data_IF_579070837036
#
_entry.id   IF_579070837036
#
_cell.length_a   1.000
_cell.length_b   1.000
_cell.length_c   1.000
_cell.angle_alpha   90.00
_cell.angle_beta   90.00
_cell.angle_gamma   90.00
#
_symmetry.space_group_name_H-M   'P 1'
#
loop_
_entity.id
_entity.type
_entity.pdbx_description
1 polymer ?
#
# COMPACT_ATOMS: atom_id res chain seq x y z
N UNK A 1 4.05 -20.84 35.09
CA UNK A 1 5.18 -20.40 35.26
C UNK A 1 5.37 -18.61 34.95
N UNK A 2 4.15 -17.84 34.88
CA UNK A 2 3.98 -16.58 34.91
C UNK A 2 4.74 -16.00 33.69
N UNK A 3 5.29 -16.91 33.06
CA UNK A 3 6.11 -15.93 31.58
C UNK A 3 5.41 -15.43 30.40
N UNK A 4 5.34 -14.28 29.37
CA UNK A 4 4.67 -14.10 28.91
C UNK A 4 5.16 -14.65 27.52
N UNK A 5 3.85 -14.95 26.76
CA UNK A 5 3.44 -16.04 25.76
C UNK A 5 2.81 -14.90 24.70
N UNK A 6 3.46 -15.34 23.82
CA UNK A 6 3.17 -14.06 22.46
C UNK A 6 1.99 -15.73 21.73
N UNK A 7 0.94 -15.31 20.90
CA UNK A 7 0.15 -15.51 19.71
C UNK A 7 -0.38 -15.10 18.95
N UNK A 8 0.31 -15.31 17.98
CA UNK A 8 0.16 -14.62 16.47
C UNK A 8 -1.49 -15.49 15.81
N UNK A 9 -2.73 -15.22 16.10
CA UNK A 9 -3.77 -15.64 15.52
C UNK A 9 -3.85 -15.46 14.14
N UNK A 10 -4.79 -16.09 12.45
CA UNK A 10 -4.44 -16.00 11.95
C UNK A 10 -5.85 -14.97 12.29
N UNK A 11 -6.03 -13.82 11.45
CA UNK A 11 -7.11 -13.29 11.36
C UNK A 11 -7.76 -13.61 9.51
N UNK A 12 -8.98 -13.94 10.00
CA UNK A 12 -9.75 -14.41 8.24
C UNK A 12 -10.49 -12.64 8.08
N UNK A 13 -9.78 -11.97 6.96
CA UNK A 13 -10.76 -10.91 6.43
C UNK A 13 -12.01 -10.91 6.31
N UNK A 14 -12.51 -12.33 5.64
CA UNK A 14 -13.90 -12.25 5.54
C UNK A 14 -14.82 -12.52 6.97
N UNK A 15 -14.32 -12.92 8.19
CA UNK A 15 -14.96 -12.77 9.50
C UNK A 15 -14.87 -11.00 10.20
N UNK A 16 -13.64 -10.41 9.25
CA UNK A 16 -13.85 -9.51 10.02
C UNK A 16 -15.15 -8.05 9.35
N UNK A 17 -15.29 -7.05 9.92
CA UNK A 17 -16.55 -5.86 8.80
C UNK A 17 -15.66 -5.05 8.02
N UNK A 18 -14.56 -5.68 7.05
CA UNK A 18 -14.02 -5.29 6.27
C UNK A 18 -14.57 -5.57 4.80
N UNK A 19 -14.56 -4.49 3.78
CA UNK A 19 -15.21 -4.78 2.65
C UNK A 19 -13.95 -4.87 1.46
N UNK A 20 -13.97 -6.18 0.51
CA UNK A 20 -13.22 -5.75 -0.54
C UNK A 20 -13.18 -5.08 -1.60
N UNK A 21 -12.40 -4.24 -1.76
CA UNK A 21 -12.52 -3.21 -2.91
C UNK A 21 -12.67 -3.97 -4.56
N UNK A 22 -13.31 -3.49 -5.19
CA UNK A 22 -13.41 -4.22 -6.60
C UNK A 22 -13.44 -3.67 -7.49
N UNK A 23 -12.46 -4.03 -8.75
CA UNK A 23 -12.86 -3.48 -9.71
C UNK A 23 -13.94 -2.95 -11.17
N UNK A 24 -14.63 -1.96 -11.80
CA UNK A 24 -16.04 -2.07 -12.31
C UNK A 24 -16.23 -3.80 -12.57
N UNK A 25 -15.41 -4.49 -13.46
CA UNK A 25 -15.93 -6.17 -13.65
C UNK A 25 -16.01 -6.74 -12.70
N UNK A 26 -15.92 -6.56 -11.42
CA UNK A 26 -16.30 -7.03 -10.21
C UNK A 26 -15.02 -8.22 -9.73
N UNK A 27 -13.88 -7.82 -10.34
CA UNK A 27 -12.81 -8.57 -9.72
C UNK A 27 -12.07 -7.90 -8.94
N UNK A 28 -11.13 -8.75 -7.91
CA UNK A 28 -10.64 -7.50 -6.98
C UNK A 28 -9.67 -6.59 -7.21
N UNK A 29 -9.57 -4.93 -6.89
CA UNK A 29 -8.92 -4.52 -6.87
C UNK A 29 -7.37 -4.85 -6.19
N UNK A 30 -6.67 -4.53 -7.24
CA UNK A 30 -4.94 -5.14 -6.89
C UNK A 30 -4.44 -4.03 -7.00
N UNK A 31 -3.11 -4.43 -6.02
CA UNK A 31 -2.10 -2.63 -6.66
C UNK A 31 -0.78 -4.12 -6.22
N UNK A 32 0.22 -3.52 -7.40
CA UNK A 32 1.54 -4.74 -7.70
C UNK A 32 2.41 -3.70 -7.38
N UNK A 33 3.74 -4.45 -7.21
CA UNK A 33 4.90 -3.77 -6.82
C UNK A 33 6.04 -5.07 -7.81
N UNK A 34 6.99 -4.10 -8.36
CA UNK A 34 8.16 -5.08 -9.08
C UNK A 34 8.91 -5.14 -7.66
N UNK A 35 9.36 -6.31 -7.68
CA UNK A 35 10.72 -6.64 -6.63
C UNK A 35 11.80 -6.93 -7.39
N UNK A 36 13.36 -7.37 -6.74
CA UNK A 36 14.56 -7.26 -7.86
C UNK A 36 14.26 -8.71 -8.30
N UNK A 37 15.03 -9.37 -9.31
CA UNK A 37 14.88 -10.48 -9.82
C UNK A 37 13.46 -10.66 -10.42
N UNK A 38 13.10 -9.66 -11.09
CA UNK A 38 11.65 -9.65 -11.82
C UNK A 38 10.43 -10.47 -11.04
N UNK A 39 10.60 -10.33 -9.39
CA UNK A 39 9.62 -11.30 -8.71
C UNK A 39 8.67 -9.52 -8.88
N UNK A 40 7.26 -10.26 -8.36
CA UNK A 40 6.48 -9.15 -8.32
C UNK A 40 5.29 -9.37 -6.90
N UNK A 41 5.15 -8.32 -5.90
CA UNK A 41 4.67 -8.08 -4.90
C UNK A 41 3.20 -7.57 -5.39
N UNK A 42 2.03 -8.99 -5.21
CA UNK A 42 0.66 -8.19 -5.35
C UNK A 42 -0.12 -7.93 -3.87
N UNK A 43 -0.95 -7.64 -3.80
CA UNK A 43 -1.77 -7.08 -2.59
C UNK A 43 -3.19 -6.73 -3.04
N UNK A 44 -4.11 -7.39 -2.02
CA UNK A 44 -5.42 -7.06 -2.06
C UNK A 44 -5.76 -5.51 -1.65
N UNK A 45 -6.90 -4.94 -1.97
CA UNK A 45 -7.30 -3.21 -1.17
C UNK A 45 -8.46 -3.98 -0.42
N UNK A 46 -8.36 -3.91 1.14
CA UNK A 46 -9.47 -4.34 1.88
C UNK A 46 -10.02 -2.96 2.46
N UNK A 47 -11.04 -2.56 2.55
CA UNK A 47 -11.61 -1.54 3.07
C UNK A 47 -12.64 -1.57 4.28
N UNK A 48 -12.02 -0.75 5.63
CA UNK A 48 -12.90 -0.37 6.89
C UNK A 48 -13.61 0.83 6.60
N UNK A 49 -14.84 0.57 7.42
CA UNK A 49 -15.17 2.22 7.64
C UNK A 49 -14.69 2.48 9.00
N UNK A 50 -14.38 3.22 8.97
CA UNK A 50 -13.50 4.12 10.59
C UNK A 50 -14.87 5.54 10.42
N UNK A 51 -15.88 5.51 11.34
CA UNK A 51 -16.76 6.24 10.96
C UNK A 51 -17.12 7.12 9.86
N UNK A 52 -16.59 8.42 9.36
CA UNK A 52 -16.48 8.65 7.69
C UNK A 52 -15.05 8.81 7.02
N UNK A 53 -14.12 8.20 7.89
CA UNK A 53 -13.25 7.61 6.86
C UNK A 53 -13.01 6.36 6.15
N UNK A 54 -12.79 6.41 5.37
CA UNK A 54 -12.23 4.72 4.27
C UNK A 54 -11.21 4.59 5.31
N UNK A 55 -10.55 3.89 5.87
CA UNK A 55 -9.39 2.97 6.48
C UNK A 55 -9.56 1.77 4.80
N UNK A 56 -7.73 1.80 4.25
CA UNK A 56 -7.73 1.15 3.03
C UNK A 56 -6.22 0.15 3.63
N UNK A 57 -6.83 -1.15 3.85
CA UNK A 57 -5.67 -2.36 4.02
C UNK A 57 -5.29 -2.82 2.87
N UNK A 58 -3.87 -3.45 3.32
CA UNK A 58 -3.19 -4.19 2.04
C UNK A 58 -2.97 -5.86 2.40
N UNK A 59 -3.78 -6.60 1.72
CA UNK A 59 -3.42 -7.74 2.35
C UNK A 59 -2.34 -8.44 1.20
N UNK A 60 -1.06 -9.05 1.21
CA UNK A 60 -0.16 -9.60 0.24
C UNK A 60 -0.81 -11.45 0.09
N UNK A 61 -1.78 -11.76 0.96
CA UNK A 61 -1.68 -13.25 0.94
C UNK A 61 -2.38 -13.62 -0.39
N UNK A 62 -2.26 -13.40 -1.74
CA UNK A 62 -3.06 -13.25 -2.78
C UNK A 62 -2.10 -14.27 -3.95
N UNK A 63 -2.99 -15.49 -4.56
CA UNK A 63 -2.51 -16.77 -4.94
C UNK A 63 -1.33 -16.67 -6.22
N UNK A 64 -1.46 -15.51 -6.63
CA UNK A 64 -0.28 -15.24 -7.73
C UNK A 64 1.21 -15.19 -7.12
N UNK A 65 0.91 -14.52 -5.82
CA UNK A 65 2.26 -14.48 -5.06
C UNK A 65 3.18 -15.49 -4.65
N UNK A 66 4.44 -15.43 -4.71
CA UNK A 66 5.50 -17.12 -4.33
C UNK A 66 4.88 -16.23 -2.44
N UNK A 67 5.97 -17.09 -1.83
CA UNK A 67 5.50 -17.72 -0.40
C UNK A 67 6.16 -16.54 0.18
N UNK A 68 7.38 -16.05 0.11
CA UNK A 68 7.64 -14.74 -0.06
C UNK A 68 7.28 -13.38 0.44
N UNK A 69 6.48 -13.02 -0.77
CA UNK A 69 5.74 -12.25 -1.08
C UNK A 69 4.32 -12.04 -0.14
N UNK A 70 3.68 -13.49 -0.25
CA UNK A 70 2.60 -14.02 0.54
C UNK A 70 2.83 -13.40 1.93
N UNK A 71 3.79 -13.86 2.72
CA UNK A 71 3.92 -13.89 3.84
C UNK A 71 4.11 -12.21 4.23
N UNK A 72 4.46 -10.77 3.63
CA UNK A 72 4.81 -9.92 3.60
C UNK A 72 3.37 -8.56 4.58
N UNK A 73 2.06 -9.58 4.38
CA UNK A 73 1.33 -8.84 5.71
C UNK A 73 0.92 -10.08 7.51
N UNK A 74 1.80 -10.90 6.82
CA UNK A 74 1.48 -12.06 7.88
C UNK A 74 1.58 -11.85 9.31
N UNK A 75 2.54 -10.91 9.82
CA UNK A 75 2.88 -10.27 11.10
C UNK A 75 3.38 -8.90 10.95
N UNK A 76 3.16 -8.30 12.30
CA UNK A 76 3.38 -6.83 12.49
C UNK A 76 5.07 -6.72 13.25
N UNK A 77 5.78 -6.11 13.10
CA UNK A 77 7.22 -5.85 12.95
C UNK A 77 7.86 -7.60 13.15
N UNK A 78 7.73 -8.12 12.67
CA UNK A 78 7.89 -9.50 12.34
C UNK A 78 9.53 -9.68 11.25
N UNK A 79 9.89 -10.81 10.97
CA UNK A 79 10.98 -11.12 9.97
C UNK A 79 12.33 -10.42 10.29
N UNK A 80 13.07 -10.35 9.37
CA UNK A 80 14.68 -9.83 8.96
C UNK A 80 14.30 -8.70 8.13
N UNK A 81 15.18 -8.14 8.04
CA UNK A 81 15.51 -6.83 7.38
C UNK A 81 15.09 -6.53 5.71
N UNK A 82 15.10 -7.71 4.62
CA UNK A 82 14.71 -7.66 3.99
C UNK A 82 13.11 -7.99 3.75
N UNK A 83 12.67 -8.68 4.78
CA UNK A 83 11.45 -8.46 5.02
C UNK A 83 10.71 -7.24 5.58
N UNK A 84 11.20 -6.41 6.25
CA UNK A 84 10.73 -5.34 6.74
C UNK A 84 10.42 -4.26 5.51
N UNK A 85 11.49 -4.13 4.94
CA UNK A 85 12.11 -3.96 3.35
C UNK A 85 10.51 -3.48 2.71
N UNK A 86 10.32 -5.00 2.01
CA UNK A 86 9.23 -5.30 1.23
C UNK A 86 7.89 -5.09 2.20
N UNK A 87 7.46 -4.69 3.64
CA UNK A 87 6.35 -4.25 4.27
C UNK A 87 6.25 -2.73 3.90
N UNK A 88 7.56 -2.16 4.34
CA UNK A 88 7.51 -0.61 4.02
C UNK A 88 7.63 -0.28 2.26
N UNK A 89 7.89 -1.17 1.29
CA UNK A 89 7.78 -0.78 0.04
C UNK A 89 6.32 -0.64 -0.20
N UNK A 90 5.26 -2.17 0.56
CA UNK A 90 4.15 -1.98 0.37
C UNK A 90 3.33 -0.90 0.86
N UNK A 91 3.39 -0.96 2.34
CA UNK A 91 2.88 0.15 2.47
C UNK A 91 2.87 1.72 1.92
N UNK A 92 4.53 2.29 1.49
CA UNK A 92 4.70 3.11 1.04
C UNK A 92 3.86 3.45 -0.42
N UNK A 93 4.59 2.64 -1.51
CA UNK A 93 4.45 2.36 -2.82
C UNK A 93 2.81 1.69 -2.87
N UNK A 94 2.24 0.61 -1.97
CA UNK A 94 1.27 0.19 -2.47
C UNK A 94 0.08 0.76 -1.83
N UNK A 95 0.24 1.50 -0.71
CA UNK A 95 -0.79 2.70 0.00
C UNK A 95 -0.85 3.69 -1.07
N UNK A 96 -0.11 4.05 -2.35
CA UNK A 96 -0.58 5.29 -3.02
C UNK A 96 -1.34 4.97 -3.96
N UNK A 97 -1.05 3.78 -4.65
CA UNK A 97 -1.12 3.41 -5.31
C UNK A 97 -2.86 2.31 -5.09
N UNK A 98 -3.15 2.30 -4.19
CA UNK A 98 -4.47 1.99 -3.46
C UNK A 98 -5.36 3.05 -3.28
N UNK A 99 -4.99 4.26 -3.00
CA UNK A 99 -5.40 5.56 -2.73
C UNK A 99 -6.02 5.95 -4.21
N UNK A 100 -5.24 5.75 -5.18
CA UNK A 100 -5.24 6.05 -6.34
C UNK A 100 -6.71 5.38 -6.79
N UNK A 101 -6.28 3.88 -6.47
CA UNK A 101 -7.45 2.65 -7.47
C UNK A 101 -8.39 2.85 -6.17
N UNK A 102 -8.38 3.46 -5.24
CA UNK A 102 -9.83 3.90 -4.00
C UNK A 102 -10.73 5.30 -4.98
N UNK A 103 -10.04 6.19 -4.97
CA UNK A 103 -10.30 7.43 -5.65
C UNK A 103 -11.37 7.64 -7.03
N UNK A 104 -10.35 6.50 -8.09
CA UNK A 104 -11.07 6.38 -9.27
C UNK A 104 -11.71 5.42 -9.17
N UNK A 105 -12.25 4.66 -8.15
CA UNK A 105 -13.12 3.51 -8.32
C UNK A 105 -14.49 3.94 -7.61
N UNK A 106 -13.90 4.79 -6.63
CA UNK A 106 -15.64 5.21 -5.92
C UNK A 106 -15.86 7.45 -6.32
N UNK A 107 -14.88 7.65 -7.03
CA UNK A 107 -15.02 9.21 -7.06
C UNK A 107 -14.66 10.07 -6.12
N UNK A 108 -14.06 9.39 -5.24
CA UNK A 108 -13.24 10.15 -3.81
C UNK A 108 -12.71 11.48 -4.37
N UNK A 109 -12.29 12.22 -3.94
CA UNK A 109 -11.20 13.54 -4.31
C UNK A 109 -10.06 12.86 -4.08
N UNK A 110 -9.23 13.14 -4.97
CA UNK A 110 -8.03 12.72 -4.51
C UNK A 110 -6.90 13.85 -3.58
N UNK A 111 -6.29 12.48 -3.06
CA UNK A 111 -5.43 13.81 -1.54
C UNK A 111 -4.36 14.41 -2.53
N UNK A 112 -4.69 16.18 -1.64
CA UNK A 112 -3.09 16.77 -1.84
C UNK A 112 -2.44 16.74 -1.36
N UNK A 113 -2.43 16.59 0.10
CA UNK A 113 -1.43 16.66 1.11
C UNK A 113 -1.07 14.51 1.84
N UNK A 114 0.36 14.65 2.05
CA UNK A 114 -0.39 12.98 2.26
C UNK A 114 0.95 13.05 3.32
N UNK A 115 0.27 12.25 4.76
CA UNK A 115 0.50 12.13 6.04
C UNK A 115 1.76 10.74 5.96
N UNK A 116 2.26 11.17 6.79
CA UNK A 116 3.99 9.75 6.86
C UNK A 116 3.47 9.42 8.28
N UNK A 117 3.28 8.50 8.84
CA UNK A 117 3.28 8.01 10.21
C UNK A 117 4.71 7.12 10.16
N UNK A 118 5.65 8.16 10.88
CA UNK A 118 7.66 8.02 11.06
C UNK A 118 7.51 7.37 9.54
N UNK A 119 8.86 6.79 9.43
CA UNK A 119 9.84 6.18 8.37
C UNK A 119 9.32 5.21 7.31
N UNK A 120 8.28 4.51 7.68
CA UNK A 120 8.31 3.08 7.71
C UNK A 120 7.01 3.12 6.14
N UNK A 121 6.42 4.35 6.34
CA UNK A 121 5.80 4.69 4.78
C UNK A 121 6.68 5.74 4.02
N UNK A 122 8.15 5.50 3.78
CA UNK A 122 9.01 6.40 3.60
C UNK A 122 8.70 6.48 1.76
N UNK A 123 8.74 4.92 1.70
CA UNK A 123 8.69 4.98 0.07
C UNK A 123 7.41 5.26 -1.00
N UNK A 124 6.58 6.05 -0.24
CA UNK A 124 5.10 7.18 -0.82
C UNK A 124 5.60 8.28 -1.28
N UNK A 125 6.73 8.80 -0.68
CA UNK A 125 7.42 10.32 -1.48
C UNK A 125 8.25 9.89 -2.80
N UNK A 126 8.89 8.68 -2.68
CA UNK A 126 9.60 7.95 -4.24
C UNK A 126 8.45 7.41 -4.91
N UNK A 127 7.04 7.03 -4.59
CA UNK A 127 6.43 6.89 -5.93
C UNK A 127 5.50 7.58 -6.28
N UNK A 128 5.24 8.89 -5.20
CA UNK A 128 4.47 10.43 -5.98
C UNK A 128 5.46 11.04 -7.10
N UNK A 129 7.24 11.11 -6.77
CA UNK A 129 8.04 11.72 -7.42
C UNK A 129 7.85 10.94 -8.89
N UNK A 130 7.55 9.34 -8.74
CA UNK A 130 7.66 8.40 -9.73
C UNK A 130 6.44 8.97 -10.79
N UNK A 131 5.18 9.07 -9.93
CA UNK A 131 3.90 8.95 -10.80
C UNK A 131 4.35 10.55 -11.34
N UNK A 132 4.57 11.42 -10.92
CA UNK A 132 5.04 13.11 -11.62
C UNK A 132 5.87 13.10 -12.37
N UNK A 133 6.71 12.15 -12.62
CA UNK A 133 7.85 11.87 -13.95
C UNK A 133 7.21 11.09 -14.96
N UNK A 134 6.60 10.48 -14.72
CA UNK A 134 5.64 9.28 -15.70
C UNK A 134 4.38 9.91 -15.99
N UNK A 135 3.48 10.81 -15.54
CA UNK A 135 2.42 11.25 -15.81
C UNK A 135 2.59 11.29 -17.65
N UNK A 136 1.74 10.77 -18.04
CA UNK A 136 1.02 10.80 -19.55
C UNK A 136 1.26 12.14 -20.36
N UNK A 137 1.29 13.48 -19.09
CA UNK A 137 1.11 15.19 -19.63
C UNK A 137 2.38 15.05 -20.05
N UNK A 138 1.99 15.73 -21.33
CA UNK A 138 3.34 16.47 -22.28
C UNK A 138 4.18 17.58 -21.47
N UNK A 139 3.40 18.27 -20.48
CA UNK A 139 4.18 19.09 -19.79
C UNK A 139 4.68 18.44 -18.41
N UNK A 140 4.66 17.34 -18.05
CA UNK A 140 5.55 16.73 -16.96
C UNK A 140 6.44 17.26 -16.13
N UNK A 141 6.23 17.78 -14.86
CA UNK A 141 7.58 18.53 -14.22
C UNK A 141 9.30 17.64 -14.76
N UNK A 142 10.16 18.46 -14.25
CA UNK A 142 11.47 17.29 -14.05
C UNK A 142 11.78 17.09 -12.57
N UNK A 143 12.82 16.35 -12.68
CA UNK A 143 13.19 15.55 -11.18
C UNK A 143 13.31 16.75 -9.98
N UNK A 144 13.30 17.79 -10.49
CA UNK A 144 13.76 19.03 -9.61
C UNK A 144 12.32 19.80 -8.37
N UNK A 145 11.63 19.84 -9.80
CA UNK A 145 10.17 20.57 -9.34
C UNK A 145 9.09 19.33 -8.98
N UNK A 146 9.66 17.80 -9.68
CA UNK A 146 8.73 16.79 -8.65
C UNK A 146 8.83 16.62 -7.65
N UNK A 147 10.21 16.78 -6.96
CA UNK A 147 10.78 16.70 -5.61
C UNK A 147 10.25 17.98 -5.07
N UNK A 148 9.90 18.80 -5.49
CA UNK A 148 9.76 19.85 -4.48
C UNK A 148 8.37 19.83 -4.37
N UNK A 149 7.73 19.52 -5.33
CA UNK A 149 6.27 19.30 -5.04
C UNK A 149 5.40 17.77 -4.41
N UNK A 150 6.57 16.83 -4.02
CA UNK A 150 6.31 16.32 -3.26
C UNK A 150 6.50 16.04 -1.86
N UNK A 151 7.70 17.33 -1.66
CA UNK A 151 8.11 17.55 -0.34
C UNK A 151 6.50 18.80 0.11
N UNK A 152 6.36 19.31 -0.83
CA UNK A 152 5.08 20.27 -0.08
C UNK A 152 4.21 19.68 0.31
N UNK A 153 3.84 18.88 -0.48
CA UNK A 153 2.29 18.16 -0.49
C UNK A 153 2.70 16.83 0.49
N UNK A 154 3.67 16.96 1.38
CA UNK A 154 4.33 15.79 2.69
C UNK A 154 4.48 16.58 4.33
N UNK A 155 3.80 15.70 5.19
CA UNK A 155 3.52 16.19 6.46
C UNK A 155 4.09 14.77 7.25
#
# INVERSE_FOLDING_TARGET
EGWQQETYPVLDPGELPLTLLREADGTPAEVALTLPAGRVLRARIWRAAVGRVPLLLLDSEVEDNDRAAREVTDRLYGGGSEHRLHQEMLLGIGGVRAVRAYCRLTGHPEPEVFHTNEGHAGFLGLERVHELLTSENPAHPDFATALEAVRAGTV
#
